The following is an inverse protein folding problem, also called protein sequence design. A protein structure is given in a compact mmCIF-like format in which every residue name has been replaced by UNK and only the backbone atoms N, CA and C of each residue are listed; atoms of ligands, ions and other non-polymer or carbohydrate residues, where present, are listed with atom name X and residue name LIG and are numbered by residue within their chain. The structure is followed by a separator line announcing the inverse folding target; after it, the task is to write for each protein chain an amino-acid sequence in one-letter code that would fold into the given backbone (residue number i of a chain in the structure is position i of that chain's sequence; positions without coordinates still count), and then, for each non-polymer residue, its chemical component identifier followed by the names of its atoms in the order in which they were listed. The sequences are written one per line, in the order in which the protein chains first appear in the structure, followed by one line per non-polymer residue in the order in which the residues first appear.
data_IF_314145631352
#
_entry.id   IF_314145631352
#
_cell.length_a   1.000
_cell.length_b   1.000
_cell.length_c   1.000
_cell.angle_alpha   90.00
_cell.angle_beta   90.00
_cell.angle_gamma   90.00
#
_symmetry.space_group_name_H-M   'P 1'
#
loop_
_entity.id
_entity.type
_entity.pdbx_description
1 polymer ?
#
# COMPACT_ATOMS: atom_id res chain seq x y z
N UNK A 1 -41.93 36.15 -40.88
CA UNK A 1 -41.82 36.06 -39.46
C UNK A 1 -41.44 35.06 -39.19
N UNK A 2 -40.14 34.24 -38.96
CA UNK A 2 -38.94 34.73 -37.79
C UNK A 2 -39.03 33.91 -36.82
N UNK A 3 -38.65 32.65 -36.12
CA UNK A 3 -37.95 32.25 -35.16
C UNK A 3 -38.35 30.62 -34.74
N UNK A 4 -37.54 30.33 -34.29
CA UNK A 4 -36.15 29.94 -33.90
C UNK A 4 -35.81 28.60 -33.17
N UNK A 5 -34.19 28.57 -33.55
CA UNK A 5 -33.95 27.34 -33.64
C UNK A 5 -33.76 26.95 -31.72
N UNK A 6 -34.05 25.57 -31.68
CA UNK A 6 -33.06 24.89 -30.48
C UNK A 6 -32.70 23.46 -30.36
N UNK A 7 -31.40 23.34 -30.93
CA UNK A 7 -30.87 22.00 -31.18
C UNK A 7 -30.43 21.57 -29.76
N UNK A 8 -31.46 20.76 -29.01
CA UNK A 8 -30.72 20.16 -27.80
C UNK A 8 -29.56 19.23 -28.31
N UNK A 9 -28.46 19.73 -28.07
CA UNK A 9 -27.13 18.51 -27.32
C UNK A 9 -27.32 17.98 -26.47
N UNK A 10 -27.03 16.69 -26.56
CA UNK A 10 -27.16 16.22 -25.49
C UNK A 10 -25.82 15.98 -25.26
N UNK A 11 -24.88 15.97 -24.74
CA UNK A 11 -23.26 15.94 -24.73
C UNK A 11 -23.83 14.75 -23.24
N UNK A 12 -23.47 13.72 -24.06
CA UNK A 12 -23.19 12.39 -22.80
C UNK A 12 -21.76 12.52 -22.35
N UNK A 13 -21.58 13.14 -21.21
CA UNK A 13 -20.22 13.32 -20.86
C UNK A 13 -19.77 11.72 -20.58
N UNK A 14 -19.09 10.58 -21.26
CA UNK A 14 -18.34 9.52 -21.09
C UNK A 14 -17.19 9.70 -19.77
N UNK A 15 -17.41 9.41 -18.53
CA UNK A 15 -16.50 9.69 -17.55
C UNK A 15 -15.96 8.25 -17.99
N UNK A 16 -14.68 8.65 -18.56
CA UNK A 16 -13.24 7.54 -18.99
C UNK A 16 -13.10 7.14 -17.39
N UNK A 17 -12.73 6.16 -16.94
CA UNK A 17 -12.23 5.77 -15.76
C UNK A 17 -11.02 5.33 -16.25
N UNK A 18 -9.78 6.42 -15.94
CA UNK A 18 -8.41 5.99 -16.01
C UNK A 18 -8.00 4.38 -15.31
N UNK A 19 -7.62 3.61 -15.77
CA UNK A 19 -7.05 2.57 -14.97
C UNK A 19 -5.66 3.64 -14.25
N UNK A 20 -5.93 3.66 -13.34
CA UNK A 20 -4.51 3.86 -12.17
C UNK A 20 -3.57 2.75 -12.47
N UNK A 21 -2.88 2.85 -13.70
CA UNK A 21 -1.54 2.08 -13.25
C UNK A 21 -1.25 1.89 -12.18
N UNK A 22 -1.15 0.45 -11.80
CA UNK A 22 -0.63 0.43 -10.60
C UNK A 22 1.15 0.68 -10.50
N UNK A 23 1.73 1.83 -10.07
CA UNK A 23 2.67 2.34 -10.68
C UNK A 23 3.46 1.72 -9.08
N UNK A 24 4.74 1.69 -9.85
CA UNK A 24 5.90 1.22 -8.48
C UNK A 24 6.25 2.40 -8.07
N UNK A 25 5.62 2.39 -6.37
CA UNK A 25 5.74 3.68 -5.72
C UNK A 25 7.01 3.31 -5.26
N UNK A 26 7.80 4.65 -4.89
CA UNK A 26 9.47 4.33 -4.09
C UNK A 26 9.00 4.77 -2.94
N UNK A 27 9.24 4.00 -2.10
CA UNK A 27 9.71 4.63 -0.56
C UNK A 27 11.27 5.12 -0.59
N UNK A 28 11.35 5.75 0.58
CA UNK A 28 12.97 5.87 0.94
C UNK A 28 13.84 4.80 0.55
N UNK A 29 14.99 4.95 1.03
CA UNK A 29 16.43 3.91 0.38
C UNK A 29 15.46 3.11 -0.45
N UNK A 30 15.10 3.96 -1.79
CA UNK A 30 14.90 2.84 -2.29
C UNK A 30 14.01 1.18 -2.55
N UNK A 31 13.30 1.48 -1.25
CA UNK A 31 12.40 0.17 -1.62
C UNK A 31 10.67 0.55 -2.02
N UNK A 32 10.74 -0.47 -2.99
CA UNK A 32 9.93 -0.66 -3.94
C UNK A 32 8.69 -0.70 -3.14
N UNK A 33 7.23 -0.40 -3.68
CA UNK A 33 5.82 -0.93 -3.16
C UNK A 33 5.23 -0.69 -4.33
N UNK A 34 4.20 -2.64 -4.77
CA UNK A 34 3.65 -2.66 -5.94
C UNK A 34 2.79 -3.14 -5.50
N UNK A 35 1.30 -2.78 -5.72
CA UNK A 35 0.24 -3.68 -5.46
C UNK A 35 0.26 -5.07 -6.24
N UNK A 36 -0.08 -6.56 -5.30
CA UNK A 36 -0.48 -7.54 -5.76
C UNK A 36 -1.82 -7.55 -6.38
N UNK A 37 -2.69 -6.78 -5.73
CA UNK A 37 -4.73 -6.76 -5.94
C UNK A 37 -5.00 -5.63 -5.47
N UNK A 38 -6.29 -5.28 -5.75
CA UNK A 38 -6.73 -4.35 -5.52
C UNK A 38 -6.97 -3.93 -4.15
N UNK A 39 -6.45 -4.56 -3.43
CA UNK A 39 -6.82 -4.50 -1.45
C UNK A 39 -5.21 -5.60 -0.91
N UNK A 40 -4.26 -5.93 -1.60
CA UNK A 40 -3.08 -6.33 -0.70
C UNK A 40 -1.79 -5.82 -1.87
N UNK A 41 -0.62 -4.83 -0.82
CA UNK A 41 0.57 -4.05 -1.83
C UNK A 41 1.39 -5.06 -0.83
N UNK A 42 3.00 -5.20 -2.35
CA UNK A 42 4.04 -5.74 -1.26
C UNK A 42 5.33 -4.84 -1.44
N UNK A 43 5.62 -5.33 -0.09
CA UNK A 43 7.10 -3.90 -0.25
C UNK A 43 7.82 -5.43 -0.38
N UNK A 44 8.85 -4.25 -1.52
CA UNK A 44 10.57 -5.20 -1.76
C UNK A 44 11.43 -4.47 -1.35
N UNK A 45 12.50 -4.62 -0.29
CA UNK A 45 13.27 -3.55 -0.78
C UNK A 45 14.38 -3.41 -1.39
N UNK A 46 14.97 -2.34 -1.87
CA UNK A 46 16.38 -2.15 -2.77
C UNK A 46 17.60 -3.30 -2.17
N UNK A 47 18.07 -3.35 -1.52
CA UNK A 47 19.20 -3.90 -0.41
C UNK A 47 18.64 -5.04 -0.02
N UNK A 48 19.18 -5.31 1.14
CA UNK A 48 18.85 -6.07 2.72
C UNK A 48 17.87 -5.02 3.44
N UNK A 49 17.04 -5.18 3.21
CA UNK A 49 15.96 -4.54 3.01
C UNK A 49 15.53 -4.60 5.47
N UNK A 50 15.80 -4.08 6.25
CA UNK A 50 15.95 -4.27 7.66
C UNK A 50 14.17 -4.23 7.80
N UNK A 51 13.82 -4.90 9.08
CA UNK A 51 12.06 -4.98 9.57
C UNK A 51 11.56 -3.30 9.53
N UNK A 52 12.22 -2.20 10.07
CA UNK A 52 11.98 -0.68 9.79
C UNK A 52 11.61 -0.39 8.49
N UNK A 53 13.02 -0.81 6.90
CA UNK A 53 12.06 -0.32 6.21
C UNK A 53 10.77 -0.92 5.57
N UNK A 54 10.74 -1.71 5.66
CA UNK A 54 9.28 -2.76 5.38
C UNK A 54 7.90 -2.11 6.10
N UNK A 55 8.16 -1.91 7.12
CA UNK A 55 7.15 -0.98 8.29
C UNK A 55 7.17 0.45 7.80
N UNK A 56 8.19 1.23 7.24
CA UNK A 56 8.45 1.87 6.47
C UNK A 56 7.66 2.42 5.17
N UNK A 57 7.93 1.95 4.73
CA UNK A 57 7.49 1.87 3.40
C UNK A 57 5.92 1.62 3.03
N UNK A 58 5.63 0.54 3.88
CA UNK A 58 4.28 0.25 4.16
C UNK A 58 3.30 1.28 4.32
N UNK A 59 3.76 1.85 5.17
CA UNK A 59 3.06 3.11 6.21
C UNK A 59 3.18 4.18 4.89
N UNK A 60 4.27 4.50 4.43
CA UNK A 60 4.28 5.54 3.60
C UNK A 60 3.08 4.93 2.10
N UNK A 61 3.40 3.97 1.60
CA UNK A 61 1.87 3.53 0.54
C UNK A 61 0.82 3.39 0.86
N UNK A 62 0.35 3.33 2.31
CA UNK A 62 -1.21 3.45 2.62
C UNK A 62 -1.15 5.09 2.88
N UNK A 63 -0.37 5.65 3.45
CA UNK A 63 -0.47 6.93 3.69
C UNK A 63 -0.57 7.95 2.02
N UNK A 64 0.35 7.41 1.19
CA UNK A 64 0.47 8.56 0.28
C UNK A 64 -0.26 8.00 -1.25
N UNK A 65 -0.43 6.54 -0.99
CA UNK A 65 -1.48 6.34 -2.55
C UNK A 65 -2.45 5.83 -2.21
N UNK A 66 -2.92 5.09 -1.03
CA UNK A 66 -4.01 4.45 -0.71
C UNK A 66 -5.03 5.51 0.27
N UNK A 67 -4.39 6.69 0.89
CA UNK A 67 -5.26 8.10 1.06
C UNK A 67 -5.25 7.63 2.89
N UNK A 68 -4.81 6.79 3.75
CA UNK A 68 -5.20 5.94 5.04
C UNK A 68 -4.53 7.23 5.94
N UNK A 69 -5.29 7.62 7.36
CA UNK A 69 -5.19 8.19 8.03
C UNK A 69 -4.39 7.52 9.07
N UNK A 70 -3.82 8.86 9.75
CA UNK A 70 -1.85 8.37 10.91
C UNK A 70 -3.19 7.56 12.23
N UNK A 71 -4.06 7.17 12.09
CA UNK A 71 -4.57 6.18 13.00
C UNK A 71 -4.99 5.01 12.12
N UNK A 72 -5.04 4.94 11.24
CA UNK A 72 -5.49 3.31 10.42
C UNK A 72 -4.81 2.75 10.66
N UNK A 73 -4.85 1.23 10.53
CA UNK A 73 -3.70 0.13 10.71
C UNK A 73 -3.63 -0.46 9.30
N UNK A 74 -2.32 -0.95 9.20
CA UNK A 74 -2.18 -1.63 8.01
C UNK A 74 -1.51 -2.94 8.63
N UNK A 75 -1.92 -4.22 7.85
CA UNK A 75 -1.52 -5.50 8.54
C UNK A 75 -0.94 -6.16 6.98
N UNK A 76 0.41 -7.19 8.14
CA UNK A 76 1.04 -8.03 7.11
C UNK A 76 -0.57 -9.61 6.77
N UNK A 77 -0.18 -9.47 5.68
CA UNK A 77 -0.93 -10.65 4.71
C UNK A 77 -0.09 -11.53 4.74
N UNK A 78 1.54 -11.20 4.50
CA UNK A 78 1.91 -12.77 4.14
C UNK A 78 3.38 -12.15 4.87
N UNK A 79 4.42 -12.85 5.72
CA UNK A 79 5.30 -12.71 5.76
C UNK A 79 6.73 -12.88 5.13
N UNK A 80 8.11 -12.37 5.39
CA UNK A 80 9.29 -12.55 4.04
C UNK A 80 9.11 -13.74 3.45
N UNK A 81 8.97 -13.58 2.42
CA UNK A 81 9.16 -14.85 1.50
C UNK A 81 9.16 -13.93 -0.13
N UNK A 82 9.38 -14.59 -1.04
CA UNK A 82 9.61 -14.41 -2.38
C UNK A 82 8.61 -13.52 -2.66
N UNK A 83 9.18 -12.13 -3.56
CA UNK A 83 8.05 -10.85 -4.42
C UNK A 83 7.53 -11.97 -5.36
N UNK A 84 6.08 -11.27 -4.97
CA UNK A 84 5.19 -12.41 -6.64
C UNK A 84 5.05 -11.16 -7.72
N UNK A 85 5.64 -10.04 -7.26
CA UNK A 85 5.08 -8.78 -8.73
C UNK A 85 6.85 -8.96 -9.06
N UNK A 86 8.19 -8.99 -8.18
CA UNK A 86 9.30 -9.32 -9.00
C UNK A 86 9.71 -10.52 -8.80
N UNK A 87 9.95 -11.33 -8.17
CA UNK A 87 10.72 -12.54 -7.94
C UNK A 87 11.62 -11.84 -6.99
N UNK A 88 11.90 -10.63 -6.30
CA UNK A 88 13.25 -10.90 -5.19
C UNK A 88 12.83 -12.08 -4.07
N UNK A 89 14.10 -12.43 -3.65
CA UNK A 89 14.61 -13.16 -2.57
C UNK A 89 13.44 -13.11 -1.40
N UNK A 90 13.26 -11.24 -1.22
CA UNK A 90 12.61 -10.78 0.34
C UNK A 90 11.10 -9.86 -0.77
N UNK A 91 10.19 -9.99 0.23
CA UNK A 91 9.23 -8.95 0.08
C UNK A 91 8.45 -9.53 1.49
N UNK A 92 7.54 -8.40 1.82
CA UNK A 92 6.45 -8.73 2.91
C UNK A 92 4.89 -8.10 2.64
N UNK A 93 3.66 -8.52 2.51
CA UNK A 93 2.74 -7.99 1.63
C UNK A 93 2.07 -7.40 2.73
N UNK A 94 1.16 -6.67 2.28
CA UNK A 94 0.50 -5.76 3.38
C UNK A 94 -1.03 -5.33 2.96
N UNK A 95 -1.88 -4.85 3.76
CA UNK A 95 -3.55 -4.82 3.55
C UNK A 95 -3.93 -3.73 4.27
N UNK A 96 -4.81 -2.99 4.16
CA UNK A 96 -6.02 -1.63 5.11
C UNK A 96 -7.28 -2.43 5.15
N UNK A 97 -7.56 -4.10 4.90
CA UNK A 97 -8.47 -4.60 4.87
C UNK A 97 -8.23 -6.06 4.89
N UNK A 98 -8.43 -6.26 6.65
CA UNK A 98 -7.46 -7.77 7.19
C UNK A 98 -8.69 -8.73 6.75
N UNK A 99 -10.01 -8.07 6.90
CA UNK A 99 -10.88 -8.74 6.82
C UNK A 99 -11.16 -9.45 4.89
N UNK A 100 -10.83 -8.45 4.21
CA UNK A 100 -11.36 -8.90 3.02
C UNK A 100 -9.92 -9.59 2.31
N UNK A 101 -9.15 -9.34 3.14
CA UNK A 101 -7.34 -10.66 2.81
C UNK A 101 -7.97 -11.76 3.37
N UNK A 102 -8.79 -12.05 4.22
CA UNK A 102 -8.71 -13.23 4.90
C UNK A 102 -7.61 -13.35 6.11
N UNK A 103 -7.24 -11.94 6.63
CA UNK A 103 -6.37 -12.14 7.96
C UNK A 103 -6.89 -11.68 8.85
N UNK A 104 -6.92 -12.29 10.36
CA UNK A 104 -7.52 -11.75 11.56
C UNK A 104 -6.83 -11.26 11.83
N UNK A 105 -6.94 -9.85 12.58
CA UNK A 105 -5.75 -8.75 13.35
C UNK A 105 -5.18 -9.84 14.42
N UNK A 106 -3.92 -9.83 14.20
CA UNK A 106 -3.62 -10.46 15.91
C UNK A 106 -3.73 -10.06 17.46
N UNK A 107 -4.05 -10.67 17.93
CA UNK A 107 -4.43 -10.25 19.48
C UNK A 107 -3.05 -10.91 20.34
N UNK A 108 -1.71 -10.49 20.57
CA UNK A 108 -0.70 -10.10 21.43
C UNK A 108 0.74 -9.13 20.79
N UNK A 109 1.16 -9.00 22.03
CA UNK A 109 2.26 -8.51 22.07
C UNK A 109 3.82 -8.73 21.41
N UNK A 110 3.41 -10.37 21.59
CA UNK A 110 4.72 -11.00 20.95
C UNK A 110 4.68 -11.19 19.45
N UNK A 111 5.59 -10.41 18.86
CA UNK A 111 5.87 -11.12 17.34
C UNK A 111 7.00 -10.94 16.59
N UNK A 112 7.59 -12.21 16.02
CA UNK A 112 9.11 -12.30 15.82
C UNK A 112 8.85 -12.10 14.31
N UNK A 113 9.38 -10.84 13.98
CA UNK A 113 8.99 -10.63 12.30
C UNK A 113 8.08 -10.07 12.00
N UNK A 114 7.70 -10.73 10.72
CA UNK A 114 6.13 -10.22 10.21
C UNK A 114 5.44 -11.79 9.87
N UNK A 115 4.36 -12.01 10.68
CA UNK A 115 3.10 -12.59 10.69
C UNK A 115 2.09 -12.05 10.35
N UNK A 116 1.15 -12.86 9.49
CA UNK A 116 0.25 -12.60 9.09
C UNK A 116 -0.60 -11.98 10.52
N UNK A 117 -1.55 -10.96 10.18
CA UNK A 117 -2.15 -10.39 11.14
C UNK A 117 -1.65 -9.46 12.07
N UNK A 118 -0.61 -9.31 12.29
CA UNK A 118 0.76 -8.32 12.54
C UNK A 118 0.39 -6.88 12.42
N UNK A 119 0.26 -6.11 12.69
CA UNK A 119 -0.21 -4.55 12.47
C UNK A 119 0.12 -3.55 13.38
N UNK A 120 0.39 -2.29 12.65
CA UNK A 120 0.66 -1.19 12.93
C UNK A 120 -0.58 0.02 12.58
N UNK A 121 -0.41 1.45 13.38
CA UNK A 121 -0.93 2.67 12.73
C UNK A 121 0.33 2.82 11.74
N UNK A 122 -0.85 3.58 10.97
CA UNK A 122 0.36 4.60 9.95
C UNK A 122 1.27 5.55 10.70
N UNK A 123 1.41 5.95 11.80
CA UNK A 123 1.59 6.92 12.60
C UNK A 123 3.09 6.23 12.88
N UNK A 124 2.73 5.40 13.94
CA UNK A 124 3.65 3.60 14.39
C UNK A 124 4.80 3.73 13.11
N UNK A 125 4.19 3.34 12.03
CA UNK A 125 4.77 2.61 10.44
C UNK A 125 5.74 3.77 10.11
N UNK A 126 5.66 4.76 9.76
CA UNK A 126 6.11 6.22 9.53
C UNK A 126 7.11 6.66 10.46
N UNK A 127 7.05 6.62 11.92
CA UNK A 127 8.07 6.60 12.52
C UNK A 127 9.49 5.92 12.61
N UNK A 128 9.20 4.51 11.75
CA UNK A 128 10.38 3.84 11.46
C UNK A 128 11.04 4.77 10.14
N UNK A 129 10.79 5.59 9.42
CA UNK A 129 11.30 6.13 8.63
C UNK A 129 12.34 7.27 8.60
N UNK A 130 11.97 7.68 10.14
CA UNK A 130 12.96 9.39 10.47
C UNK A 130 14.15 8.08 11.65
N UNK A 131 13.70 7.02 11.83
CA UNK A 131 14.24 6.06 12.73
C UNK A 131 15.90 4.99 12.44
N UNK A 132 16.00 5.14 11.08
CA UNK A 132 16.52 3.81 10.53
C UNK A 132 18.01 4.46 10.97
N UNK A 133 18.49 3.18 11.68
CA UNK A 133 20.11 3.63 12.29
C UNK A 133 20.91 4.29 10.93
N UNK A 134 21.41 5.21 10.73
CA UNK A 134 22.61 5.59 10.14
C UNK A 134 23.58 4.22 10.81
N UNK A 135 24.19 3.64 9.68
CA UNK A 135 25.64 2.54 10.13
C UNK A 135 25.13 1.17 9.34
#
# INVERSE_FOLDING_TARGET
MKNLITAAVLACSMATAIPVSAGTFLANRGVRVLPVNDIVYEVVPGRSGGTWDYWCAAAQYARRVLGASWTDRYYVVRGRDVSVTTGRRSSVQFTLHPEQAGVPPKTGWLSLGFQPGESLSVQQGHGYCVQGPAL
#
